data_IF_726388631441
#
_entry.id   IF_726388631441
#
_cell.length_a   1.000
_cell.length_b   1.000
_cell.length_c   1.000
_cell.angle_alpha   90.00
_cell.angle_beta   90.00
_cell.angle_gamma   90.00
#
_symmetry.space_group_name_H-M   'P 1'
#
loop_
_entity.id
_entity.type
_entity.pdbx_description
1 polymer ?
#
# COMPACT_ATOMS: atom_id res chain seq x y z
N UNK A 1 -39.97 -7.43 -30.22
CA UNK A 1 -39.09 -8.23 -31.59
C UNK A 1 -37.73 -8.40 -30.15
N UNK A 2 -37.27 -9.95 -31.06
CA UNK A 2 -36.24 -10.40 -30.18
C UNK A 2 -35.03 -9.43 -30.11
N UNK A 3 -34.31 -9.22 -28.63
CA UNK A 3 -33.14 -8.12 -28.61
C UNK A 3 -31.80 -9.28 -28.75
N UNK A 4 -30.89 -8.85 -28.85
CA UNK A 4 -29.60 -9.65 -28.27
C UNK A 4 -28.53 -9.35 -28.31
N UNK A 5 -28.35 -9.65 -26.29
CA UNK A 5 -27.47 -9.36 -25.45
C UNK A 5 -26.21 -10.58 -25.43
N UNK A 6 -25.07 -9.69 -25.60
CA UNK A 6 -23.42 -10.22 -25.96
C UNK A 6 -22.86 -10.47 -24.17
N UNK A 7 -22.73 -11.31 -23.75
CA UNK A 7 -22.24 -11.36 -22.90
C UNK A 7 -20.08 -11.82 -22.75
N UNK A 8 -19.41 -10.68 -22.42
CA UNK A 8 -17.96 -11.00 -22.32
C UNK A 8 -17.41 -10.43 -21.05
N UNK A 9 -15.80 -11.29 -20.88
CA UNK A 9 -14.94 -11.10 -20.38
C UNK A 9 -14.66 -9.71 -20.65
N UNK A 10 -13.65 -8.90 -19.68
CA UNK A 10 -12.80 -7.37 -20.39
C UNK A 10 -12.27 -8.02 -21.60
N UNK A 11 -11.52 -9.70 -21.49
CA UNK A 11 -10.64 -9.58 -22.65
C UNK A 11 -11.11 -10.01 -23.93
N UNK A 12 -12.81 -9.76 -24.11
CA UNK A 12 -13.90 -10.56 -25.34
C UNK A 12 -13.80 -11.64 -24.84
N UNK A 13 -13.46 -12.51 -24.34
CA UNK A 13 -14.35 -14.22 -24.40
C UNK A 13 -15.17 -14.29 -23.96
N UNK A 14 -16.08 -15.05 -24.69
CA UNK A 14 -17.23 -15.08 -24.45
C UNK A 14 -17.83 -15.79 -23.28
N UNK A 15 -18.52 -15.35 -22.35
CA UNK A 15 -19.04 -16.31 -21.36
C UNK A 15 -19.83 -16.72 -21.64
N UNK A 16 -20.10 -18.26 -21.38
CA UNK A 16 -20.70 -19.19 -21.86
C UNK A 16 -21.66 -20.02 -20.55
N UNK A 17 -22.93 -20.48 -20.69
CA UNK A 17 -23.87 -21.05 -20.02
C UNK A 17 -24.30 -20.83 -18.45
N UNK A 18 -23.90 -19.07 -18.47
CA UNK A 18 -24.01 -18.26 -17.50
C UNK A 18 -25.22 -18.07 -17.34
N UNK A 19 -25.70 -17.46 -15.58
CA UNK A 19 -27.21 -16.87 -15.55
C UNK A 19 -26.99 -15.20 -15.39
N UNK A 20 -27.77 -15.00 -16.01
CA UNK A 20 -27.77 -13.39 -15.93
C UNK A 20 -29.69 -13.32 -15.64
N UNK A 21 -29.74 -11.33 -14.98
CA UNK A 21 -31.01 -10.87 -14.83
C UNK A 21 -30.70 -9.85 -15.81
N UNK A 22 -31.98 -9.89 -16.56
CA UNK A 22 -32.23 -8.56 -17.78
C UNK A 22 -34.11 -8.13 -17.99
N UNK A 23 -34.16 -7.16 -17.04
CA UNK A 23 -35.67 -6.66 -16.86
C UNK A 23 -36.29 -7.48 -15.61
N UNK A 24 -35.32 -8.51 -14.24
CA UNK A 24 -35.82 -9.28 -13.41
C UNK A 24 -35.89 -10.55 -13.90
N UNK A 25 -35.86 -10.72 -15.60
CA UNK A 25 -35.80 -12.18 -16.03
C UNK A 25 -34.41 -12.70 -15.66
N UNK A 26 -34.55 -13.96 -15.47
CA UNK A 26 -33.35 -15.01 -15.37
C UNK A 26 -32.86 -16.00 -16.66
N UNK A 27 -32.03 -15.56 -17.15
CA UNK A 27 -31.98 -15.61 -18.74
C UNK A 27 -30.76 -16.48 -18.58
N UNK A 28 -30.13 -17.75 -19.67
CA UNK A 28 -28.98 -18.27 -19.57
C UNK A 28 -28.30 -17.82 -20.74
N UNK A 29 -27.02 -17.55 -20.83
CA UNK A 29 -26.08 -17.27 -22.06
C UNK A 29 -26.24 -18.72 -23.14
N UNK A 30 -26.31 -18.71 -24.19
CA UNK A 30 -25.45 -19.78 -24.86
C UNK A 30 -24.27 -19.65 -25.12
N UNK A 31 -23.41 -21.10 -25.94
CA UNK A 31 -22.26 -21.56 -25.93
C UNK A 31 -21.55 -19.96 -26.62
N UNK A 32 -22.20 -18.92 -27.36
CA UNK A 32 -20.92 -17.94 -27.61
C UNK A 32 -21.80 -16.67 -26.87
N UNK A 33 -22.07 -16.76 -25.40
CA UNK A 33 -22.13 -15.77 -24.75
C UNK A 33 -23.85 -14.93 -25.19
N UNK A 34 -24.36 -15.40 -25.98
CA UNK A 34 -25.63 -14.47 -26.24
C UNK A 34 -27.17 -15.13 -25.64
N UNK A 35 -27.45 -13.85 -25.44
CA UNK A 35 -28.96 -14.38 -24.90
C UNK A 35 -29.87 -13.46 -25.81
N UNK A 36 -30.84 -14.42 -26.45
CA UNK A 36 -32.33 -13.35 -27.15
C UNK A 36 -33.10 -13.23 -26.27
N UNK A 37 -33.71 -12.19 -26.65
CA UNK A 37 -35.11 -11.54 -25.37
C UNK A 37 -35.99 -10.92 -25.81
N UNK A 38 -37.08 -11.13 -26.23
CA UNK A 38 -38.53 -10.29 -26.74
C UNK A 38 -39.13 -9.67 -25.61
N UNK A 39 -38.84 -7.97 -26.01
CA UNK A 39 -38.80 -6.74 -25.41
C UNK A 39 -40.18 -6.37 -26.20
N UNK A 40 -41.20 -5.38 -25.02
CA UNK A 40 -42.10 -4.37 -25.34
C UNK A 40 -41.61 -3.19 -26.36
N UNK A 41 -42.17 -2.97 -27.27
CA UNK A 41 -42.14 -2.06 -28.94
C UNK A 41 -41.55 -0.61 -27.99
N UNK A 42 -41.98 -0.43 -26.48
CA UNK A 42 -41.74 0.75 -26.13
C UNK A 42 -40.56 0.68 -24.92
N UNK A 43 -40.01 -0.41 -25.11
CA UNK A 43 -38.88 -0.51 -23.67
C UNK A 43 -37.73 0.48 -24.91
N UNK A 44 -37.26 1.28 -23.99
CA UNK A 44 -36.13 2.09 -24.78
C UNK A 44 -34.73 1.43 -23.57
N UNK A 45 -34.87 0.97 -22.41
CA UNK A 45 -33.80 0.10 -21.61
C UNK A 45 -33.71 -1.05 -21.13
N UNK A 46 -32.89 -1.88 -20.22
CA UNK A 46 -33.32 -2.82 -19.84
C UNK A 46 -32.37 -2.97 -18.07
N UNK A 47 -32.37 -3.34 -17.47
CA UNK A 47 -31.90 -3.43 -16.42
C UNK A 47 -30.89 -4.62 -16.26
N UNK A 48 -29.76 -4.93 -16.26
CA UNK A 48 -28.80 -5.85 -16.40
C UNK A 48 -28.16 -6.26 -15.12
N UNK A 49 -28.24 -7.37 -14.81
CA UNK A 49 -27.73 -7.51 -13.22
C UNK A 49 -27.12 -8.93 -13.84
N UNK A 50 -26.46 -9.63 -12.52
CA UNK A 50 -26.08 -11.28 -12.31
C UNK A 50 -26.92 -11.96 -11.17
N UNK A 51 -27.21 -12.80 -11.62
CA UNK A 51 -28.08 -13.66 -10.62
C UNK A 51 -27.09 -14.56 -9.68
N UNK A 52 -25.52 -14.46 -9.82
CA UNK A 52 -24.36 -15.21 -9.35
C UNK A 52 -23.48 -13.30 -9.24
N UNK A 53 -23.73 -13.39 -8.07
CA UNK A 53 -23.11 -12.09 -7.57
C UNK A 53 -21.60 -12.53 -6.99
N UNK A 54 -21.46 -14.06 -7.15
CA UNK A 54 -19.77 -14.57 -5.85
C UNK A 54 -19.46 -14.68 -7.45
N UNK A 55 -19.68 -14.62 -8.69
CA UNK A 55 -19.30 -15.61 -10.17
C UNK A 55 -18.83 -14.13 -10.72
N UNK A 56 -19.39 -13.22 -11.00
CA UNK A 56 -19.12 -12.25 -11.92
C UNK A 56 -19.87 -10.48 -11.69
N UNK A 57 -19.15 -9.76 -11.82
CA UNK A 57 -19.46 -8.37 -11.54
C UNK A 57 -19.52 -7.67 -13.01
N UNK A 58 -20.57 -6.49 -13.09
CA UNK A 58 -21.20 -6.21 -14.52
C UNK A 58 -20.33 -4.56 -14.32
N UNK A 59 -19.53 -4.95 -15.06
CA UNK A 59 -18.57 -3.42 -15.95
C UNK A 59 -19.05 -2.63 -16.57
N UNK A 60 -19.76 -3.04 -17.32
CA UNK A 60 -20.65 -2.37 -18.91
C UNK A 60 -21.95 -3.24 -19.00
N UNK A 61 -23.01 -2.07 -19.27
CA UNK A 61 -23.34 -1.31 -18.91
C UNK A 61 -22.99 -0.55 -17.44
N UNK A 62 -22.81 1.14 -17.70
CA UNK A 62 -22.38 1.51 -15.87
C UNK A 62 -23.67 1.02 -15.38
N UNK A 63 -24.16 1.02 -14.14
CA UNK A 63 -24.89 1.26 -13.26
C UNK A 63 -26.17 -0.04 -13.47
N UNK A 64 -25.47 -0.89 -14.27
CA UNK A 64 -26.35 -2.21 -15.30
C UNK A 64 -27.93 -1.61 -15.83
N UNK A 65 -27.70 -0.32 -16.66
CA UNK A 65 -28.53 0.11 -17.46
C UNK A 65 -27.81 0.21 -19.14
N UNK A 66 -28.91 -1.16 -19.69
CA UNK A 66 -28.66 -1.26 -21.37
C UNK A 66 -29.55 -0.45 -22.15
N UNK A 67 -28.82 0.75 -23.17
CA UNK A 67 -29.60 1.20 -24.01
C UNK A 67 -30.22 0.52 -25.05
N UNK A 68 -31.30 0.16 -25.53
CA UNK A 68 -31.86 -0.29 -26.63
C UNK A 68 -31.76 0.17 -27.50
N UNK A 69 -30.73 -0.48 -28.87
CA UNK A 69 -30.67 -0.11 -30.26
C UNK A 69 -32.20 0.52 -30.72
N UNK A 70 -32.26 0.88 -31.65
CA UNK A 70 -33.41 1.17 -32.72
C UNK A 70 -33.89 0.18 -33.45
N UNK A 71 -32.10 -0.87 -33.94
CA UNK A 71 -32.20 -1.67 -34.66
C UNK A 71 -32.12 -2.98 -33.77
N UNK A 72 -33.12 -3.65 -33.72
CA UNK A 72 -33.33 -5.05 -32.69
C UNK A 72 -32.11 -6.24 -32.95
N UNK A 73 -31.61 -5.90 -34.38
CA UNK A 73 -30.13 -6.78 -35.07
C UNK A 73 -29.43 -6.42 -34.14
N UNK A 74 -29.11 -5.35 -33.53
CA UNK A 74 -28.11 -4.66 -33.20
C UNK A 74 -27.60 -5.66 -31.39
N UNK A 75 -25.99 -5.67 -31.54
CA UNK A 75 -25.89 -6.52 -30.12
C UNK A 75 -25.75 -5.63 -29.23
N UNK A 76 -26.18 -6.18 -28.09
CA UNK A 76 -26.23 -4.90 -26.83
C UNK A 76 -24.68 -5.67 -25.88
N UNK A 77 -23.66 -5.36 -26.15
CA UNK A 77 -22.44 -5.55 -25.31
C UNK A 77 -22.50 -5.70 -23.71
N UNK A 78 -22.70 -6.56 -22.86
CA UNK A 78 -22.78 -6.53 -21.68
C UNK A 78 -20.69 -7.12 -21.33
N UNK A 79 -20.17 -6.47 -20.21
CA UNK A 79 -18.61 -6.81 -20.31
C UNK A 79 -18.84 -7.41 -18.80
N UNK A 80 -18.02 -8.06 -18.30
CA UNK A 80 -18.12 -8.41 -16.90
C UNK A 80 -16.45 -9.14 -16.06
N UNK A 81 -16.13 -9.02 -15.07
CA UNK A 81 -15.13 -9.38 -14.90
C UNK A 81 -15.23 -10.17 -13.68
N UNK A 82 -14.64 -11.01 -13.21
CA UNK A 82 -14.25 -12.03 -11.75
C UNK A 82 -14.52 -11.22 -10.32
N UNK A 83 -15.45 -11.12 -9.97
CA UNK A 83 -15.34 -10.99 -8.33
C UNK A 83 -14.20 -11.06 -8.38
N UNK A 84 -13.00 -10.06 -7.80
CA UNK A 84 -11.90 -10.29 -7.22
C UNK A 84 -11.66 -10.11 -5.59
N UNK A 85 -11.35 -10.99 -5.05
CA UNK A 85 -11.44 -11.44 -3.23
C UNK A 85 -11.24 -9.92 -3.46
N UNK A 86 -11.96 -9.53 -2.37
CA UNK A 86 -12.33 -8.23 -2.00
C UNK A 86 -10.80 -7.73 -1.59
N UNK A 87 -10.19 -6.62 -1.68
CA UNK A 87 -8.95 -6.34 -2.03
C UNK A 87 -8.96 -5.50 -0.69
N UNK A 88 -9.94 -5.33 0.34
CA UNK A 88 -9.88 -4.96 1.69
C UNK A 88 -9.50 -6.61 2.41
N UNK A 89 -9.85 -7.60 2.21
CA UNK A 89 -9.61 -8.60 2.99
C UNK A 89 -8.16 -9.17 2.45
N UNK A 90 -7.73 -8.96 1.50
CA UNK A 90 -6.25 -9.36 0.99
C UNK A 90 -5.47 -7.85 1.94
N UNK A 91 -6.02 -6.93 2.08
CA UNK A 91 -4.94 -5.77 3.29
C UNK A 91 -5.47 -5.89 4.42
N UNK A 92 -6.15 -6.26 4.82
CA UNK A 92 -6.66 -6.69 6.37
C UNK A 92 -6.08 -7.93 6.48
N UNK A 93 -5.33 -8.99 6.09
CA UNK A 93 -4.79 -10.34 6.23
C UNK A 93 -3.73 -9.60 6.56
N UNK A 94 -2.96 -9.29 5.18
CA UNK A 94 -0.95 -8.44 5.44
C UNK A 94 -1.27 -7.60 6.34
N UNK A 95 -1.74 -6.66 6.41
CA UNK A 95 -2.31 -5.80 8.08
C UNK A 95 -2.11 -6.48 9.35
N UNK A 96 -2.70 -8.04 9.13
CA UNK A 96 -2.91 -8.71 10.59
C UNK A 96 -1.56 -9.32 10.64
N UNK A 97 -1.01 -9.76 9.19
CA UNK A 97 0.26 -10.59 9.46
C UNK A 97 1.52 -9.48 9.82
N UNK A 98 1.71 -8.27 9.43
CA UNK A 98 2.32 -7.60 9.81
C UNK A 98 2.31 -6.44 10.93
N UNK A 99 0.83 -6.23 11.46
CA UNK A 99 0.98 -6.32 13.08
C UNK A 99 1.44 -7.32 14.00
N UNK A 100 1.36 -8.54 13.60
CA UNK A 100 1.70 -9.67 14.36
C UNK A 100 3.65 -9.65 14.37
N UNK A 101 4.24 -9.61 13.25
CA UNK A 101 5.72 -9.07 13.61
C UNK A 101 5.78 -7.70 13.96
N UNK A 102 5.62 -6.82 13.77
CA UNK A 102 5.67 -5.48 14.64
C UNK A 102 4.63 -6.16 16.02
N UNK A 103 4.20 -7.09 16.73
CA UNK A 103 3.41 -6.75 18.30
C UNK A 103 4.79 -8.28 18.50
N UNK A 104 5.39 -8.77 17.76
CA UNK A 104 6.35 -9.62 18.49
C UNK A 104 7.86 -9.24 18.58
N UNK A 105 8.09 -8.04 17.81
CA UNK A 105 9.36 -6.68 18.04
C UNK A 105 9.61 -6.04 19.37
N UNK A 106 7.82 -5.39 19.29
CA UNK A 106 7.32 -4.92 20.46
C UNK A 106 7.62 -5.51 21.80
N UNK A 107 7.28 -7.06 21.89
CA UNK A 107 7.42 -7.78 23.23
C UNK A 107 8.99 -8.21 23.81
N UNK A 108 9.46 -8.34 21.99
CA UNK A 108 11.29 -8.58 22.32
C UNK A 108 11.74 -7.21 23.04
N UNK A 109 11.15 -6.41 22.84
CA UNK A 109 11.92 -4.65 22.68
C UNK A 109 11.89 -4.50 24.36
N UNK A 110 10.41 -4.90 24.53
CA UNK A 110 9.71 -4.14 26.46
C UNK A 110 10.53 -5.33 27.41
N UNK A 111 10.72 -6.56 26.65
CA UNK A 111 11.15 -7.82 27.48
C UNK A 111 12.55 -7.05 27.75
N UNK A 112 13.37 -6.76 26.60
CA UNK A 112 14.87 -6.23 26.83
C UNK A 112 14.94 -4.98 26.89
N UNK A 113 14.44 -3.95 27.37
CA UNK A 113 14.21 -2.77 27.76
C UNK A 113 14.03 -3.00 29.65
N UNK A 114 13.18 -3.79 30.09
CA UNK A 114 13.16 -3.73 31.03
C UNK A 114 14.78 -4.36 32.02
N UNK A 115 15.25 -5.10 31.29
CA UNK A 115 16.39 -5.93 31.53
C UNK A 115 17.46 -4.80 31.75
N UNK A 116 17.70 -3.70 30.43
CA UNK A 116 18.44 -3.00 30.47
C UNK A 116 18.07 -2.02 31.91
N UNK A 117 17.07 -1.49 32.60
CA UNK A 117 17.00 -1.18 33.31
C UNK A 117 16.85 -1.83 35.17
N UNK A 118 17.05 -2.97 34.75
CA UNK A 118 17.21 -3.49 35.88
C UNK A 118 19.29 -3.62 36.10
N UNK A 119 19.74 -4.04 34.92
CA UNK A 119 21.03 -4.12 35.28
C UNK A 119 21.64 -2.77 35.37
N UNK A 120 20.91 -1.55 34.45
CA UNK A 120 21.59 0.25 35.08
C UNK A 120 20.97 -0.07 36.62
N UNK A 121 20.43 -0.45 37.30
CA UNK A 121 20.24 -0.48 38.88
C UNK A 121 20.87 -1.66 39.95
N UNK A 122 21.38 -2.66 39.30
CA UNK A 122 22.12 -3.02 39.72
C UNK A 122 23.88 -3.11 39.75
N UNK A 123 24.33 -2.74 38.44
CA UNK A 123 25.36 -2.30 38.30
C UNK A 123 26.38 -0.93 38.18
N UNK A 124 25.36 -0.18 39.24
CA UNK A 124 25.79 1.24 39.17
C UNK A 124 27.35 1.69 39.45
N UNK A 125 27.56 0.94 40.54
CA UNK A 125 29.09 0.58 40.84
C UNK A 125 30.49 0.22 40.26
N UNK A 126 30.21 -1.14 39.38
CA UNK A 126 31.15 -1.91 39.33
C UNK A 126 31.07 -2.25 37.67
N UNK A 127 30.38 -1.57 37.06
CA UNK A 127 29.62 -1.76 35.45
C UNK A 127 29.03 -3.00 35.25
N UNK A 128 28.87 -3.81 33.78
CA UNK A 128 28.53 -4.76 33.34
C UNK A 128 29.54 -5.63 33.08
N UNK A 129 29.54 -6.51 33.41
CA UNK A 129 30.37 -7.67 33.41
C UNK A 129 30.37 -8.11 31.31
N UNK A 130 31.65 -8.52 30.78
CA UNK A 130 31.74 -8.87 29.70
C UNK A 130 31.10 -9.88 28.76
N UNK A 131 30.23 -10.73 29.69
CA UNK A 131 29.38 -11.94 29.34
C UNK A 131 27.93 -10.93 29.41
N UNK A 132 27.45 -10.23 30.22
CA UNK A 132 26.10 -9.60 30.30
C UNK A 132 26.31 -8.63 28.58
N UNK A 133 27.50 -8.11 28.48
CA UNK A 133 27.40 -6.93 27.62
C UNK A 133 27.22 -7.84 26.32
N UNK A 134 28.08 -9.11 25.94
CA UNK A 134 27.85 -10.22 24.72
C UNK A 134 26.48 -10.30 24.82
N UNK A 135 25.84 -11.26 25.70
CA UNK A 135 24.31 -11.30 25.84
C UNK A 135 23.43 -10.13 25.35
N UNK A 136 23.32 -8.76 25.88
CA UNK A 136 22.92 -7.75 25.88
C UNK A 136 22.89 -7.20 23.99
N UNK A 137 24.38 -7.25 23.62
CA UNK A 137 24.50 -7.03 22.26
C UNK A 137 23.91 -7.85 21.10
N UNK A 138 24.14 -9.59 21.48
CA UNK A 138 23.09 -10.08 20.66
C UNK A 138 21.63 -10.39 20.80
N UNK A 139 20.79 -9.79 22.11
CA UNK A 139 19.36 -10.10 21.72
C UNK A 139 19.22 -8.69 21.06
N UNK A 140 19.95 -7.20 20.73
CA UNK A 140 19.25 -6.09 20.84
C UNK A 140 19.97 -5.47 18.95
N UNK A 141 21.06 -5.90 19.14
CA UNK A 141 21.86 -5.56 17.78
C UNK A 141 20.85 -6.15 16.59
N UNK A 142 20.10 -7.50 16.35
CA UNK A 142 19.01 -8.06 15.45
C UNK A 142 17.95 -6.64 15.47
N UNK A 143 17.24 -6.33 16.93
CA UNK A 143 16.38 -5.65 16.61
C UNK A 143 16.60 -3.88 16.34
N UNK A 144 17.61 -3.39 17.03
CA UNK A 144 17.98 -2.42 16.30
C UNK A 144 18.43 -2.50 14.63
N UNK A 145 18.90 -3.13 13.91
CA UNK A 145 18.83 -3.20 12.23
C UNK A 145 17.76 -3.63 12.26
N UNK A 146 16.90 -4.37 12.81
CA UNK A 146 15.52 -4.78 11.56
C UNK A 146 14.70 -3.89 11.78
N UNK A 147 14.60 -2.55 13.25
CA UNK A 147 14.08 -1.51 12.82
C UNK A 147 14.34 -0.67 11.84
N UNK A 148 15.49 -0.71 11.46
CA UNK A 148 15.87 0.43 10.93
C UNK A 148 15.97 0.30 9.50
N UNK A 149 15.84 -1.22 9.12
CA UNK A 149 15.97 -1.99 8.15
C UNK A 149 14.63 -1.59 7.47
N UNK A 150 13.75 -1.77 8.00
CA UNK A 150 12.23 -2.47 8.20
C UNK A 150 11.60 -0.83 7.72
N UNK A 151 12.03 0.05 8.51
CA UNK A 151 11.68 1.69 8.24
C UNK A 151 12.01 1.59 6.71
N UNK A 152 13.24 1.71 6.42
CA UNK A 152 13.65 2.22 5.35
C UNK A 152 13.08 1.60 4.11
N UNK A 153 13.06 -0.14 4.13
CA UNK A 153 12.03 -0.44 3.25
C UNK A 153 10.89 0.04 2.79
N UNK A 154 10.23 0.23 3.74
CA UNK A 154 8.95 0.98 4.39
C UNK A 154 8.40 2.06 3.33
N UNK A 155 9.52 2.91 3.39
CA UNK A 155 9.94 4.11 3.42
C UNK A 155 10.16 4.29 1.52
N UNK A 156 10.86 3.20 1.07
CA UNK A 156 11.41 2.95 -0.43
C UNK A 156 10.15 2.05 -0.62
N UNK A 157 9.44 1.42 -0.34
CA UNK A 157 8.05 0.99 -1.05
C UNK A 157 7.24 2.02 -1.17
N UNK A 158 6.98 2.91 -0.26
CA UNK A 158 6.07 3.95 -0.50
C UNK A 158 6.89 5.38 -1.93
N UNK A 159 7.76 5.30 -1.39
CA UNK A 159 8.59 6.25 -2.66
C UNK A 159 8.17 5.58 -3.99
N UNK A 160 8.46 3.81 -4.14
CA UNK A 160 8.30 3.76 -5.35
C UNK A 160 6.95 3.48 -6.36
N UNK A 161 5.80 3.23 -4.69
CA UNK A 161 4.45 3.35 -4.79
C UNK A 161 3.81 4.67 -5.51
N UNK A 162 4.54 5.83 -4.92
CA UNK A 162 4.41 7.13 -5.53
C UNK A 162 4.62 7.27 -7.06
N UNK A 163 5.81 7.08 -7.20
CA UNK A 163 6.31 7.07 -8.81
C UNK A 163 5.25 6.47 -9.27
N UNK A 164 5.03 5.27 -9.27
CA UNK A 164 3.65 4.44 -10.25
C UNK A 164 2.67 5.17 -10.38
N UNK A 165 1.81 5.73 -9.27
CA UNK A 165 0.82 6.67 -9.33
C UNK A 165 1.14 7.56 -9.82
N UNK A 166 2.08 7.84 -10.05
CA UNK A 166 2.67 9.66 -10.75
C UNK A 166 2.23 9.21 -12.39
N UNK A 167 2.93 7.69 -13.07
CA UNK A 167 2.92 7.27 -13.84
C UNK A 167 1.77 6.81 -14.30
N UNK A 168 0.92 6.49 -13.12
CA UNK A 168 -0.51 6.28 -13.73
C UNK A 168 -1.00 7.52 -14.25
N UNK A 169 -1.04 8.22 -13.74
CA UNK A 169 -1.66 9.96 -13.96
C UNK A 169 -1.82 10.55 -15.33
N UNK A 170 -0.45 10.19 -16.17
CA UNK A 170 0.23 11.04 -16.92
C UNK A 170 -0.85 11.34 -18.21
N UNK A 171 -1.28 10.26 -18.46
CA UNK A 171 -2.62 10.03 -18.89
C UNK A 171 -4.26 9.91 -18.51
N UNK A 172 -5.13 10.40 -18.58
CA UNK A 172 -6.56 10.58 -18.12
C UNK A 172 -6.80 8.67 -18.55
N UNK A 173 -6.46 8.22 -19.70
CA UNK A 173 -7.24 6.82 -20.28
C UNK A 173 -6.53 6.14 -19.09
N UNK A 174 -4.78 6.13 -19.30
CA UNK A 174 -4.27 5.35 -17.78
C UNK A 174 -4.86 5.46 -16.77
N UNK A 175 -5.07 6.75 -16.28
CA UNK A 175 -5.64 6.84 -14.50
C UNK A 175 -6.54 5.93 -14.44
N UNK A 176 -8.07 6.45 -15.39
CA UNK A 176 -9.10 5.55 -15.87
C UNK A 176 -9.13 3.93 -15.50
N UNK A 177 -7.84 3.25 -16.04
CA UNK A 177 -7.78 2.02 -16.19
C UNK A 177 -7.00 1.34 -14.92
N UNK A 178 -5.90 1.75 -14.08
CA UNK A 178 -4.89 1.94 -13.07
C UNK A 178 -5.08 2.48 -11.89
N UNK A 179 -5.43 3.86 -12.18
CA UNK A 179 -5.61 4.74 -10.66
C UNK A 179 -5.80 4.32 -9.57
N UNK A 180 -7.37 3.47 -9.76
CA UNK A 180 -8.14 3.24 -8.44
C UNK A 180 -7.17 2.12 -8.36
N UNK A 181 -6.51 1.53 -8.61
CA UNK A 181 -5.53 0.37 -8.31
C UNK A 181 -4.05 1.09 -7.31
N UNK A 182 -3.26 1.83 -8.01
CA UNK A 182 -2.10 2.42 -7.90
C UNK A 182 -2.53 3.63 -6.50
N UNK A 183 -3.99 4.20 -6.42
CA UNK A 183 -4.47 4.77 -5.18
C UNK A 183 -4.12 3.63 -3.96
N UNK A 184 -4.70 2.57 -4.02
CA UNK A 184 -5.13 1.91 -2.90
C UNK A 184 -3.81 1.09 -2.46
N UNK A 185 -2.59 0.84 -3.52
CA UNK A 185 -1.44 0.56 -3.09
C UNK A 185 -0.64 1.75 -2.46
N UNK A 186 -0.45 2.79 -2.69
CA UNK A 186 -0.21 4.22 -2.10
C UNK A 186 -0.50 3.81 -1.04
N UNK A 187 -2.25 3.68 -0.40
CA UNK A 187 -2.62 4.03 0.81
C UNK A 187 -1.88 2.58 1.63
N UNK A 188 -1.69 1.70 0.95
CA UNK A 188 -1.23 0.35 1.92
C UNK A 188 -0.30 0.86 2.31
N UNK A 189 0.81 1.47 1.55
CA UNK A 189 2.09 1.89 1.71
C UNK A 189 2.07 3.08 2.83
N UNK A 190 1.44 3.65 2.61
CA UNK A 190 1.43 4.63 3.87
C UNK A 190 0.77 3.73 5.18
N UNK A 191 0.06 3.15 5.79
CA UNK A 191 -0.30 2.45 6.58
C UNK A 191 1.34 1.65 6.66
N UNK A 192 1.57 0.64 6.24
CA UNK A 192 3.14 0.23 6.36
C UNK A 192 4.21 0.79 6.90
N UNK A 193 4.30 2.20 6.19
CA UNK A 193 5.41 2.93 6.54
C UNK A 193 5.03 3.67 7.73
N UNK A 194 3.50 4.19 8.01
CA UNK A 194 3.38 4.88 9.49
C UNK A 194 3.53 3.71 10.65
N UNK A 195 3.56 2.35 10.74
CA UNK A 195 3.52 1.54 11.87
C UNK A 195 5.41 1.00 11.59
N UNK A 196 6.07 1.12 10.80
CA UNK A 196 7.46 1.10 10.79
C UNK A 196 7.97 2.31 11.44
N UNK A 197 7.33 3.47 11.18
CA UNK A 197 7.67 4.92 11.80
C UNK A 197 7.25 4.60 13.28
N UNK A 198 6.30 4.44 13.60
CA UNK A 198 5.62 4.85 15.00
C UNK A 198 6.80 3.47 15.85
N UNK A 199 6.63 2.09 15.48
CA UNK A 199 7.87 1.44 15.88
C UNK A 199 9.10 2.22 16.53
N UNK A 200 9.64 2.11 15.33
CA UNK A 200 10.90 3.35 15.38
C UNK A 200 11.23 4.51 16.42
N UNK A 201 10.48 5.29 16.39
CA UNK A 201 10.04 6.15 16.82
C UNK A 201 9.50 6.13 18.54
N UNK A 202 8.78 5.17 18.85
CA UNK A 202 8.71 4.90 20.19
C UNK A 202 9.94 3.98 20.86
N UNK A 203 10.98 3.19 19.95
CA UNK A 203 11.63 2.58 20.58
C UNK A 203 13.34 3.03 20.51
N UNK A 204 13.28 4.33 19.83
CA UNK A 204 14.63 5.14 19.63
C UNK A 204 15.37 5.55 21.08
N UNK A 205 14.83 5.81 22.27
CA UNK A 205 15.25 5.57 23.47
C UNK A 205 16.12 4.70 23.74
N UNK A 206 15.23 3.16 24.08
CA UNK A 206 15.76 2.29 24.18
C UNK A 206 17.10 1.64 23.83
N UNK A 207 16.63 1.66 22.36
CA UNK A 207 17.95 1.26 21.52
C UNK A 207 19.06 2.00 21.80
N UNK A 208 19.22 3.43 21.79
CA UNK A 208 20.27 4.23 21.96
C UNK A 208 20.76 3.87 23.59
N UNK A 209 20.11 3.81 24.70
CA UNK A 209 20.18 2.99 26.04
C UNK A 209 21.02 1.87 25.75
N UNK A 210 20.35 1.13 25.10
CA UNK A 210 20.90 -0.53 24.92
C UNK A 210 22.32 -0.24 24.16
N UNK A 211 22.67 0.58 23.24
CA UNK A 211 23.96 0.52 22.90
C UNK A 211 24.74 1.38 23.55
N UNK A 212 24.44 2.10 24.54
CA UNK A 212 25.12 2.96 25.76
C UNK A 212 25.73 2.00 26.80
N UNK A 213 25.06 0.98 26.78
CA UNK A 213 25.45 0.20 28.15
C UNK A 213 25.85 -1.13 27.25
N UNK A 214 25.38 -2.13 26.50
CA UNK A 214 25.98 -2.97 26.27
C UNK A 214 27.17 -2.83 25.15
N UNK A 215 27.77 -1.83 24.32
CA UNK A 215 28.61 -1.41 23.66
C UNK A 215 29.50 -0.88 24.63
N UNK A 216 29.27 -0.52 25.45
CA UNK A 216 30.01 1.05 26.76
C UNK A 216 30.56 1.97 25.67
N UNK A 217 29.66 2.68 24.89
CA UNK A 217 29.50 3.76 23.81
C UNK A 217 28.82 5.19 23.74
N UNK A 218 29.26 5.91 24.40
CA UNK A 218 28.33 6.72 24.41
C UNK A 218 28.47 7.57 22.74
N UNK A 219 29.58 7.40 22.33
CA UNK A 219 30.13 7.91 20.68
C UNK A 219 28.99 6.95 19.90
N UNK A 220 28.76 5.74 20.13
CA UNK A 220 28.35 4.55 19.40
C UNK A 220 26.39 5.40 19.59
N UNK A 221 25.89 5.40 20.49
CA UNK A 221 24.72 5.67 21.52
C UNK A 221 24.48 7.20 20.55
N UNK A 222 25.37 8.17 20.48
CA UNK A 222 24.96 9.40 19.30
C UNK A 222 25.34 9.53 18.33
N UNK A 223 25.22 8.71 17.60
CA UNK A 223 25.45 7.92 15.91
C UNK A 223 24.38 7.46 15.60
N UNK A 224 23.90 7.01 16.84
CA UNK A 224 22.77 6.56 16.72
C UNK A 224 21.82 7.09 16.52
N UNK A 225 21.52 8.28 17.97
CA UNK A 225 21.06 9.29 18.28
C UNK A 225 20.68 10.42 16.73
N UNK A 226 21.94 10.49 16.24
CA UNK A 226 21.63 11.79 14.65
C UNK A 226 20.96 10.62 14.16
N UNK A 227 21.55 9.08 13.29
CA UNK A 227 20.76 8.98 12.75
C UNK A 227 19.10 8.90 12.77
N UNK A 228 18.75 8.80 13.83
CA UNK A 228 17.49 8.41 14.12
C UNK A 228 16.84 10.21 14.05
N UNK A 229 17.62 11.29 14.19
CA UNK A 229 17.52 12.73 14.03
C UNK A 229 16.99 12.67 12.63
N UNK A 230 17.85 12.65 11.63
CA UNK A 230 18.02 12.58 10.43
C UNK A 230 16.47 11.85 9.67
N UNK A 231 16.53 10.17 10.32
CA UNK A 231 15.27 9.52 9.97
C UNK A 231 13.85 10.59 9.94
N UNK A 232 13.79 11.02 11.31
CA UNK A 232 12.52 11.67 11.61
C UNK A 232 12.43 12.90 10.85
N UNK A 233 13.69 14.13 10.89
CA UNK A 233 13.31 15.56 11.07
C UNK A 233 13.59 15.51 9.51
N UNK A 234 14.65 14.84 8.82
CA UNK A 234 15.19 15.57 7.73
C UNK A 234 14.68 14.49 6.75
N UNK A 235 13.54 13.45 6.88
CA UNK A 235 13.02 12.61 5.72
C UNK A 235 11.49 12.87 6.36
N UNK A 236 11.04 11.81 7.38
CA UNK A 236 9.25 11.50 7.48
C UNK A 236 8.95 13.06 7.81
N UNK A 237 9.37 14.02 8.38
CA UNK A 237 8.83 15.30 8.09
C UNK A 237 8.08 16.32 7.26
N UNK A 238 9.29 16.34 6.39
CA UNK A 238 9.22 17.03 4.86
C UNK A 238 8.66 16.16 3.84
N UNK A 239 8.87 15.05 3.74
CA UNK A 239 8.24 14.28 2.47
C UNK A 239 6.64 13.35 3.33
N UNK A 240 6.57 12.81 4.37
CA UNK A 240 5.32 11.64 4.49
C UNK A 240 4.23 12.64 4.71
N UNK A 241 4.35 13.69 5.48
CA UNK A 241 3.33 14.53 6.01
C UNK A 241 2.82 15.63 4.71
N UNK A 242 3.52 15.84 3.69
CA UNK A 242 2.72 16.19 2.62
C UNK A 242 2.27 15.43 1.50
N UNK A 243 1.88 14.34 2.30
CA UNK A 243 1.36 13.18 1.42
C UNK A 243 -0.57 13.32 1.25
N UNK A 244 -0.78 14.06 2.42
CA UNK A 244 -1.52 14.30 2.58
C UNK A 244 -2.28 14.96 1.70
N UNK A 245 -1.90 16.40 1.14
CA UNK A 245 -2.09 17.50 -0.14
C UNK A 245 -2.71 16.63 -1.17
N UNK A 246 -1.24 15.77 -1.72
CA UNK A 246 -1.33 15.16 -2.84
C UNK A 246 -2.84 14.50 -2.50
N UNK A 247 -3.59 13.32 -1.16
CA UNK A 247 -4.36 12.64 -1.73
C UNK A 247 -5.68 13.02 -1.83
N UNK A 248 -6.16 14.64 -1.21
CA UNK A 248 -7.07 15.55 -1.13
C UNK A 248 -7.03 16.16 -2.19
N UNK A 249 -5.99 16.31 -3.10
CA UNK A 249 -6.24 17.18 -4.34
C UNK A 249 -6.53 16.40 -5.09
N UNK A 250 -6.12 14.94 -5.46
CA UNK A 250 -6.59 13.82 -6.05
C UNK A 250 -8.22 13.74 -5.87
N UNK A 251 -8.52 13.53 -4.77
CA UNK A 251 -10.03 13.32 -4.62
C UNK A 251 -10.77 14.99 -5.28
N UNK A 252 -10.64 15.71 -5.27
CA UNK A 252 -10.74 17.21 -5.85
C UNK A 252 -10.63 17.34 -7.36
N UNK A 253 -9.44 16.62 -8.08
CA UNK A 253 -9.55 16.43 -9.33
C UNK A 253 -10.10 15.64 -10.05
N UNK A 254 -10.77 14.33 -9.60
CA UNK A 254 -11.79 13.14 -9.24
C UNK A 254 -13.18 13.58 -9.70
N UNK A 255 -13.63 14.93 -8.71
CA UNK A 255 -14.93 15.71 -9.34
C UNK A 255 -14.91 16.80 -10.51
N UNK A 256 -14.00 17.11 -10.99
CA UNK A 256 -13.80 17.67 -12.11
C UNK A 256 -14.23 17.49 -13.55
N UNK A 257 -14.54 18.15 -14.35
CA UNK A 257 -14.53 18.18 -15.84
C UNK A 257 -13.51 17.13 -16.87
N UNK A 258 -13.98 16.21 -17.73
CA UNK A 258 -13.12 15.66 -17.82
C UNK A 258 -12.08 16.29 -18.66
N UNK A 259 -12.14 17.33 -19.41
CA UNK A 259 -11.41 18.92 -19.77
C UNK A 259 -10.43 19.17 -19.06
N UNK A 260 -10.78 19.52 -17.67
CA UNK A 260 -9.84 20.03 -16.70
C UNK A 260 -9.23 19.10 -15.70
N UNK A 261 -9.69 18.01 -15.58
CA UNK A 261 -9.17 16.79 -15.00
C UNK A 261 -7.95 16.50 -15.66
N UNK A 262 -8.15 16.07 -17.08
CA UNK A 262 -6.62 15.97 -17.92
C UNK A 262 -5.76 17.24 -17.05
N UNK A 263 -5.84 18.37 -17.02
CA UNK A 263 -4.59 19.45 -17.01
C UNK A 263 -4.16 18.79 -15.30
N UNK A 264 -4.99 19.25 -14.36
CA UNK A 264 -4.72 18.94 -13.29
C UNK A 264 -4.11 17.72 -13.09
N UNK A 265 -4.39 16.45 -13.36
CA UNK A 265 -3.68 15.37 -13.44
C UNK A 265 -2.35 15.18 -13.84
N UNK A 266 -2.36 15.62 -14.88
CA UNK A 266 -0.69 16.10 -15.23
C UNK A 266 0.25 16.90 -14.76
N UNK A 267 -0.68 18.07 -13.80
CA UNK A 267 0.38 18.67 -12.86
C UNK A 267 0.42 17.89 -11.67
N UNK A 268 -0.65 17.49 -11.14
CA UNK A 268 -0.21 16.38 -10.27
C UNK A 268 0.45 15.39 -10.00
N UNK A 269 0.65 14.71 -11.21
CA UNK A 269 1.23 13.69 -12.07
C UNK A 269 3.18 14.25 -11.76
N UNK A 270 3.17 15.37 -12.11
CA UNK A 270 4.27 16.09 -12.16
C UNK A 270 4.78 16.42 -10.72
N UNK A 271 4.06 16.73 -9.71
CA UNK A 271 4.47 17.13 -8.60
C UNK A 271 4.38 15.96 -7.86
N UNK A 272 3.88 14.83 -8.18
CA UNK A 272 4.07 13.35 -7.34
C UNK A 272 5.72 13.06 -7.51
N UNK A 273 5.88 13.10 -9.07
CA UNK A 273 7.06 12.62 -9.34
C UNK A 273 8.51 13.26 -8.82
N UNK A 274 8.15 15.01 -8.87
CA UNK A 274 9.28 15.24 -8.04
C UNK A 274 9.57 15.19 -6.66
N UNK A 275 8.19 15.18 -5.90
CA UNK A 275 8.19 14.65 -4.49
C UNK A 275 9.26 13.31 -4.54
N UNK A 276 8.58 11.91 -5.16
CA UNK A 276 8.64 10.54 -5.35
C UNK A 276 10.33 10.62 -5.35
N UNK A 277 11.04 11.32 -6.60
CA UNK A 277 12.51 11.59 -6.76
C UNK A 277 13.40 11.99 -5.91
N UNK A 278 12.79 13.00 -4.76
CA UNK A 278 13.52 14.10 -3.74
C UNK A 278 13.62 12.96 -2.72
N UNK A 279 12.23 12.57 -2.64
CA UNK A 279 12.11 11.22 -1.51
C UNK A 279 13.34 9.97 -2.24
N UNK A 280 13.20 9.55 -3.08
CA UNK A 280 14.49 8.31 -3.24
C UNK A 280 15.88 9.11 -3.32
N UNK A 281 16.44 9.92 -3.76
CA UNK A 281 17.50 10.38 -3.23
C UNK A 281 17.99 10.72 -1.77
N UNK A 282 16.88 10.67 -0.93
CA UNK A 282 17.26 11.34 0.34
C UNK A 282 17.20 9.50 0.84
N UNK A 283 16.53 8.66 0.62
CA UNK A 283 16.85 7.48 1.19
C UNK A 283 17.37 6.58 0.61
N UNK A 284 18.23 7.10 -0.32
CA UNK A 284 19.54 6.61 -0.77
C UNK A 284 20.47 7.06 0.09
N UNK A 285 21.14 8.22 0.57
CA UNK A 285 21.65 8.77 1.94
C UNK A 285 21.35 7.91 3.32
N UNK A 286 20.72 7.95 3.29
CA UNK A 286 19.96 7.40 4.66
C UNK A 286 20.06 5.72 4.49
N UNK A 287 19.78 5.42 3.00
CA UNK A 287 20.61 3.20 3.18
C UNK A 287 22.17 3.53 3.68
N UNK A 288 23.03 4.32 2.99
CA UNK A 288 24.44 4.29 3.01
C UNK A 288 24.65 4.41 4.65
N UNK A 289 24.25 5.52 5.26
CA UNK A 289 24.09 5.67 6.63
C UNK A 289 23.77 4.68 7.66
N UNK A 290 22.50 4.38 7.58
CA UNK A 290 21.80 2.63 7.94
C UNK A 290 23.01 1.68 7.76
N UNK A 291 23.39 1.77 6.46
CA UNK A 291 24.42 0.47 6.25
C UNK A 291 25.83 -0.03 7.25
N UNK A 292 25.90 1.49 6.85
CA UNK A 292 27.58 2.23 7.73
C UNK A 292 27.22 1.92 9.18
N UNK A 293 26.13 2.35 9.63
CA UNK A 293 26.25 2.33 11.29
C UNK A 293 25.95 0.83 11.68
N UNK A 294 25.54 0.07 10.60
CA UNK A 294 25.04 -1.42 11.16
C UNK A 294 26.53 -2.44 11.47
N UNK A 295 27.31 -1.71 10.05
CA UNK A 295 28.46 -1.84 10.06
C UNK A 295 29.53 -1.97 11.20
N UNK A 296 29.22 -0.62 11.90
CA UNK A 296 30.10 -0.28 12.93
C UNK A 296 29.83 -1.17 14.33
N UNK A 297 28.36 -1.13 14.29
CA UNK A 297 27.72 -1.46 15.55
C UNK A 297 28.21 -2.74 15.66
N UNK A 298 27.72 -4.04 14.16
CA UNK A 298 28.19 -5.12 14.54
C UNK A 298 29.58 -5.71 14.86
N UNK A 299 30.43 -4.68 14.38
CA UNK A 299 32.03 -4.85 14.64
C UNK A 299 32.50 -4.26 15.97
N UNK A 300 31.58 -3.45 16.79
CA UNK A 300 31.94 -2.74 17.95
C UNK A 300 32.10 -3.95 19.34
N UNK A 301 33.28 -4.02 19.74
CA UNK A 301 33.40 -4.70 20.75
C UNK A 301 33.85 -6.21 20.41
N UNK A 302 34.37 -6.81 19.38
CA UNK A 302 34.67 -8.25 18.80
C UNK A 302 36.52 -8.05 18.71
N UNK A 303 36.80 -6.99 19.69
CA UNK A 303 38.42 -6.61 19.87
C UNK A 303 38.68 -6.83 21.53
#
# INVERSE_FOLDING_TARGET
MPYKFRIRFEDYSALSNSKFLITGQELVTDRQGIINLSLPALATYVNIGSSDLKSYVVRYPLEGRAILPKDPATFIDIYISKPNPDKMELVSAKLTAQSTAIAKLEKKTTTGYNEILRLLKENQRKGLSAAAQMKGRTEFLPLITESMNTYLRTAKDLSASLTMLSSAMQTVKNYQRVGNQTVAQVSEKIVDYNEAFSFTDKYKDTYKQAIAVYWNSQELATKYSNLIDVLIYDFHKPYILGLNNFIIRLYSINQLDAGKQKGELKNLSNDLKTHADAMSTKLNDLSERITTFNAIIGTAGTN
#
